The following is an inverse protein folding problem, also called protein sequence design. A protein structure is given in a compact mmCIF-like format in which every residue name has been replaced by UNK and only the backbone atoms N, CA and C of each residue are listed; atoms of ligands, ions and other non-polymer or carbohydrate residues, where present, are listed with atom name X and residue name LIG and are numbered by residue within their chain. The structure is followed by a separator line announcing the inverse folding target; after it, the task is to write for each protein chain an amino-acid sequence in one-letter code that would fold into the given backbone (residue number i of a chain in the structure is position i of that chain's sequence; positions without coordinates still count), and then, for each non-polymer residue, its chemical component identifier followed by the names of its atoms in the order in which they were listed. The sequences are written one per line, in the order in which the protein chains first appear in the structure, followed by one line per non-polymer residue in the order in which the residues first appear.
data_IF_364591068682
#
_entry.id   IF_364591068682
#
_cell.length_a   1.000
_cell.length_b   1.000
_cell.length_c   1.000
_cell.angle_alpha   90.00
_cell.angle_beta   90.00
_cell.angle_gamma   90.00
#
_symmetry.space_group_name_H-M   'P 1'
#
loop_
_entity.id
_entity.type
_entity.pdbx_description
1 polymer ?
#
# COMPACT_ATOMS: atom_id res chain seq x y z
N UNK A 1 -4.08 -15.50 -3.52
CA UNK A 1 -5.17 -16.29 -3.87
C UNK A 1 -6.32 -15.35 -4.48
N UNK A 2 -6.63 -14.38 -3.62
CA UNK A 2 -7.52 -13.33 -3.71
C UNK A 2 -6.77 -12.24 -5.44
N UNK A 3 -5.64 -12.23 -5.55
CA UNK A 3 -4.69 -11.31 -6.34
C UNK A 3 -4.98 -12.23 -8.09
N UNK A 4 -4.63 -13.02 -7.84
CA UNK A 4 -4.81 -14.61 -9.17
C UNK A 4 -6.13 -14.38 -9.48
N UNK A 5 -7.49 -14.14 -8.93
CA UNK A 5 -8.63 -14.13 -9.61
C UNK A 5 -8.94 -12.67 -10.34
N UNK A 6 -8.21 -11.49 -9.99
CA UNK A 6 -8.60 -10.37 -10.47
C UNK A 6 -7.43 -10.29 -11.58
N UNK A 7 -7.00 -11.11 -12.16
CA UNK A 7 -7.04 -11.27 -13.47
C UNK A 7 -5.10 -10.46 -13.36
N UNK A 8 -4.90 -10.02 -12.28
CA UNK A 8 -3.38 -9.52 -11.90
C UNK A 8 -2.16 -9.81 -12.81
N UNK A 9 -2.00 -11.36 -12.21
CA UNK A 9 -0.78 -12.02 -12.61
C UNK A 9 -0.86 -13.15 -13.76
N UNK A 10 0.27 -13.85 -14.48
CA UNK A 10 0.24 -14.78 -15.54
C UNK A 10 -0.58 -15.49 -14.82
N UNK A 11 -1.75 -16.63 -15.91
CA UNK A 11 -2.22 -17.84 -15.55
C UNK A 11 -1.32 -19.21 -15.30
N UNK A 12 -0.13 -18.86 -15.65
CA UNK A 12 0.91 -19.95 -15.34
C UNK A 12 1.64 -20.32 -13.74
N UNK A 13 1.25 -19.02 -13.32
CA UNK A 13 1.91 -19.27 -12.14
C UNK A 13 0.61 -19.88 -10.99
N UNK A 14 -0.13 -19.47 -10.94
CA UNK A 14 -1.61 -19.66 -10.67
C UNK A 14 -1.74 -21.28 -10.80
N UNK A 15 -1.25 -22.43 -11.69
CA UNK A 15 -1.60 -23.66 -11.23
C UNK A 15 -2.04 -24.24 -10.20
N UNK A 16 -2.53 -24.98 -9.41
CA UNK A 16 -2.85 -25.65 -8.24
C UNK A 16 -1.87 -27.01 -8.70
N UNK A 17 -0.81 -27.82 -7.72
CA UNK A 17 -0.54 -29.22 -7.82
C UNK A 17 -2.03 -29.86 -7.42
N UNK A 18 -1.72 -31.24 -7.64
CA UNK A 18 -3.25 -31.92 -7.64
C UNK A 18 -3.41 -32.09 -5.68
N UNK A 19 -2.35 -31.81 -4.82
CA UNK A 19 -2.10 -31.74 -3.37
C UNK A 19 -2.94 -30.16 -3.10
N UNK A 20 -3.33 -29.18 -4.02
CA UNK A 20 -4.05 -28.33 -3.56
C UNK A 20 -2.90 -27.17 -2.87
N UNK A 21 -1.68 -27.77 -3.58
CA UNK A 21 -1.13 -26.45 -3.34
C UNK A 21 0.16 -25.30 -4.47
N UNK A 22 -0.09 -24.66 -4.50
CA UNK A 22 0.27 -23.68 -5.86
C UNK A 22 2.42 -23.70 -5.75
N UNK A 23 2.64 -25.17 -6.12
CA UNK A 23 3.51 -25.32 -6.03
C UNK A 23 4.52 -24.57 -6.98
N UNK A 24 4.45 -23.61 -8.24
CA UNK A 24 5.27 -23.07 -9.18
C UNK A 24 4.81 -21.35 -8.20
N UNK A 25 3.93 -21.19 -7.48
CA UNK A 25 4.49 -19.86 -6.54
C UNK A 25 5.58 -20.38 -5.26
N UNK A 26 5.38 -21.36 -4.47
CA UNK A 26 6.20 -21.58 -3.77
C UNK A 26 7.35 -21.51 -4.28
N UNK A 27 7.60 -22.31 -5.09
CA UNK A 27 9.28 -22.35 -5.90
C UNK A 27 9.71 -20.66 -6.02
N UNK A 28 8.76 -20.07 -6.85
CA UNK A 28 9.04 -18.56 -7.36
C UNK A 28 9.64 -17.88 -5.84
N UNK A 29 8.44 -17.99 -4.86
CA UNK A 29 8.90 -17.63 -3.73
C UNK A 29 10.50 -17.26 -2.98
N UNK A 30 10.65 -19.45 -2.86
CA UNK A 30 11.63 -19.68 -2.58
C UNK A 30 13.19 -19.26 -3.15
N UNK A 31 13.33 -19.17 -4.73
CA UNK A 31 14.20 -18.14 -5.51
C UNK A 31 13.94 -16.95 -5.01
N UNK A 32 13.00 -16.19 -4.83
CA UNK A 32 13.17 -14.53 -4.99
C UNK A 32 13.44 -14.67 -3.43
N UNK A 33 13.39 -15.59 -2.49
CA UNK A 33 13.99 -15.53 -0.59
C UNK A 33 15.29 -15.64 -0.81
N UNK A 34 15.85 -16.74 -1.67
CA UNK A 34 17.08 -17.05 -1.50
C UNK A 34 17.97 -16.20 -2.63
N UNK A 35 17.28 -15.49 -3.32
CA UNK A 35 18.47 -14.33 -4.38
C UNK A 35 18.08 -12.79 -3.24
N UNK A 36 17.11 -12.51 -2.26
CA UNK A 36 17.23 -11.63 -1.47
C UNK A 36 17.97 -11.83 -0.46
N UNK A 37 18.52 -12.98 0.25
CA UNK A 37 19.42 -13.80 1.33
C UNK A 37 20.82 -13.41 0.82
N UNK A 38 21.14 -13.97 -0.22
CA UNK A 38 22.42 -13.62 -1.16
C UNK A 38 22.96 -12.07 -1.53
N UNK A 39 21.63 -11.47 -1.98
CA UNK A 39 22.03 -9.86 -2.62
C UNK A 39 22.36 -9.24 -1.39
N UNK A 40 21.34 -9.08 -0.16
CA UNK A 40 21.73 -8.25 1.33
C UNK A 40 22.67 -8.31 1.71
N UNK A 41 24.01 -7.42 1.95
CA UNK A 41 25.25 -7.74 1.95
C UNK A 41 26.34 -7.83 3.80
N UNK A 42 24.43 -7.62 4.70
CA UNK A 42 24.65 -7.58 5.99
C UNK A 42 23.54 -8.46 6.46
N UNK A 43 23.16 -9.43 5.96
CA UNK A 43 22.74 -10.53 6.10
C UNK A 43 21.16 -10.40 6.29
N UNK A 44 20.62 -10.26 8.01
CA UNK A 44 19.64 -10.33 8.34
C UNK A 44 18.58 -9.07 8.48
N UNK A 45 19.57 -8.02 9.69
CA UNK A 45 18.79 -6.54 9.60
C UNK A 45 18.60 -5.78 8.99
N UNK A 46 18.80 -5.78 7.64
CA UNK A 46 18.69 -5.07 6.30
C UNK A 46 17.50 -5.65 5.98
N UNK A 47 17.21 -7.03 5.77
CA UNK A 47 15.98 -7.68 5.25
C UNK A 47 14.96 -7.30 5.89
N UNK A 48 14.79 -7.50 7.33
CA UNK A 48 14.09 -7.12 8.26
C UNK A 48 13.41 -5.17 8.27
N UNK A 49 14.22 -4.69 8.18
CA UNK A 49 14.50 -3.07 7.37
C UNK A 49 13.58 -2.81 6.38
N UNK A 50 14.06 -3.32 5.44
CA UNK A 50 13.50 -3.92 4.28
C UNK A 50 11.98 -4.22 4.01
N UNK A 51 11.40 -5.48 4.79
CA UNK A 51 10.67 -6.32 5.02
C UNK A 51 9.43 -5.53 5.54
N UNK A 52 9.73 -4.84 7.02
CA UNK A 52 9.13 -4.23 7.65
C UNK A 52 8.84 -2.33 6.69
N UNK A 53 9.83 -2.23 6.52
CA UNK A 53 9.27 -0.92 4.94
C UNK A 53 8.67 -1.29 4.35
N UNK A 54 8.47 -2.08 3.46
CA UNK A 54 7.82 -2.59 2.44
C UNK A 54 6.19 -2.75 3.16
N UNK A 55 5.93 -3.61 4.47
CA UNK A 55 4.71 -3.94 4.96
C UNK A 55 3.93 -2.15 5.29
N UNK A 56 4.93 -1.46 5.92
CA UNK A 56 4.47 -0.25 6.52
C UNK A 56 4.04 1.02 5.45
N UNK A 57 4.58 0.42 4.23
CA UNK A 57 4.39 1.82 3.00
C UNK A 57 3.34 0.94 2.57
N UNK A 58 2.63 -0.30 2.32
CA UNK A 58 1.48 -0.77 2.02
C UNK A 58 0.30 -0.27 2.84
N UNK A 59 0.41 -0.01 4.40
CA UNK A 59 -0.56 0.38 5.21
C UNK A 59 -0.70 1.44 5.01
N UNK A 60 0.05 2.73 3.98
CA UNK A 60 -0.61 3.92 3.84
C UNK A 60 -1.64 4.17 2.95
N UNK A 61 -2.14 3.17 2.45
CA UNK A 61 -3.64 3.14 1.31
C UNK A 61 -4.74 3.04 2.28
N UNK A 62 -4.19 2.51 3.81
CA UNK A 62 -5.62 2.39 4.39
C UNK A 62 -6.39 3.48 4.89
N UNK A 63 -5.75 4.29 5.57
CA UNK A 63 -6.10 5.66 6.80
C UNK A 63 -6.53 6.52 5.36
N UNK A 64 -5.85 6.42 4.05
CA UNK A 64 -6.78 7.17 2.85
C UNK A 64 -8.29 6.89 2.46
N UNK A 65 -8.34 5.32 2.23
CA UNK A 65 -9.63 5.03 1.96
C UNK A 65 -10.50 4.65 3.01
N UNK A 66 -9.79 4.37 4.22
CA UNK A 66 -10.96 4.47 5.53
C UNK A 66 -12.45 5.65 5.38
N UNK A 67 -11.35 7.10 5.14
CA UNK A 67 -12.04 8.14 5.12
C UNK A 67 -12.40 8.75 4.05
N UNK A 68 -12.17 8.06 2.68
CA UNK A 68 -12.79 8.15 1.85
C UNK A 68 -14.20 7.87 1.60
N UNK A 69 -13.98 6.37 1.84
CA UNK A 69 -15.08 5.47 2.06
C UNK A 69 -16.22 6.33 3.24
N UNK A 70 -15.48 6.46 4.08
CA UNK A 70 -17.15 7.40 4.81
C UNK A 70 -17.18 8.11 4.21
N UNK A 71 -16.68 8.94 3.28
CA UNK A 71 -17.60 9.97 2.95
C UNK A 71 -18.29 9.75 1.29
N UNK A 72 -18.28 8.78 1.09
CA UNK A 72 -18.93 8.17 -0.34
C UNK A 72 -19.89 7.74 0.05
N UNK A 73 -19.99 6.47 1.08
CA UNK A 73 -21.57 5.89 1.49
C UNK A 73 -21.28 6.24 3.20
N UNK A 74 -21.83 7.21 3.11
CA UNK A 74 -22.15 7.24 4.62
C UNK A 74 -23.50 6.70 5.62
N UNK A 75 -24.34 6.25 4.83
CA UNK A 75 -25.04 5.29 4.96
C UNK A 75 -25.63 3.99 5.48
N UNK A 76 -24.32 3.12 5.52
CA UNK A 76 -24.11 2.27 5.34
C UNK A 76 -23.94 1.93 6.77
N UNK A 77 -24.85 0.77 7.21
CA UNK A 77 -24.67 0.65 8.57
C UNK A 77 -23.20 -0.14 8.73
N UNK A 78 -22.53 0.15 10.08
CA UNK A 78 -21.05 0.03 10.33
C UNK A 78 -21.41 -0.70 11.63
N UNK A 79 -20.74 -1.91 12.37
CA UNK A 79 -20.74 -2.61 13.17
C UNK A 79 -19.59 -1.69 14.12
N UNK A 80 -18.77 -1.45 13.48
CA UNK A 80 -17.73 -0.38 14.28
C UNK A 80 -17.60 1.25 13.79
N UNK A 81 -18.04 2.00 14.60
CA UNK A 81 -17.90 3.79 14.92
C UNK A 81 -16.72 3.91 15.60
N UNK A 82 -15.85 4.24 14.87
CA UNK A 82 -14.38 5.20 15.62
C UNK A 82 -15.03 6.24 15.79
N UNK A 83 -14.70 7.31 17.02
CA UNK A 83 -14.60 8.40 17.35
C UNK A 83 -13.48 9.52 16.91
N UNK A 84 -13.20 10.36 15.89
CA UNK A 84 -12.68 11.46 15.56
C UNK A 84 -12.00 10.94 14.63
N UNK A 85 -12.63 9.60 13.57
CA UNK A 85 -11.74 9.08 12.63
C UNK A 85 -10.93 9.60 11.57
N UNK A 86 -11.46 11.17 10.91
CA UNK A 86 -10.13 12.19 10.06
C UNK A 86 -9.14 12.59 10.83
N UNK A 87 -9.09 12.60 12.12
CA UNK A 87 -8.16 13.14 12.80
C UNK A 87 -7.00 12.00 12.93
N UNK A 88 -7.44 10.85 13.71
CA UNK A 88 -6.53 9.36 13.78
C UNK A 88 -6.53 8.90 12.33
N UNK A 89 -6.56 9.16 11.15
CA UNK A 89 -6.11 8.42 9.78
C UNK A 89 -5.13 9.87 9.65
N UNK A 90 -4.96 10.60 9.61
CA UNK A 90 -4.24 11.68 9.36
C UNK A 90 -3.08 11.27 10.03
N UNK A 91 -3.37 11.53 11.57
CA UNK A 91 -2.25 10.88 12.78
C UNK A 91 -1.55 9.41 12.40
N UNK A 92 -2.53 8.37 11.45
CA UNK A 92 -1.43 7.29 11.58
C UNK A 92 -1.34 7.09 10.35
N UNK A 93 -1.46 7.93 8.96
CA UNK A 93 -0.70 7.80 7.86
C UNK A 93 0.59 9.53 7.99
N UNK A 94 0.62 9.72 9.31
CA UNK A 94 1.50 10.41 9.27
C UNK A 94 3.12 9.26 9.99
N UNK A 95 2.47 8.50 11.22
CA UNK A 95 3.03 7.65 11.67
C UNK A 95 3.75 6.54 10.77
N UNK A 96 2.74 6.07 9.65
CA UNK A 96 3.60 5.48 8.64
C UNK A 96 4.64 5.68 8.14
N UNK A 97 4.38 6.91 7.80
CA UNK A 97 5.32 7.66 6.61
C UNK A 97 6.50 8.19 7.59
N UNK A 98 6.94 8.57 8.52
CA UNK A 98 7.51 8.40 9.87
C UNK A 98 8.51 7.23 10.09
N UNK A 99 8.06 6.38 10.02
CA UNK A 99 8.53 4.44 10.36
C UNK A 99 9.10 3.78 8.90
N UNK A 100 8.67 4.79 7.61
CA UNK A 100 9.28 4.57 6.13
C UNK A 100 10.38 5.22 6.89
N UNK A 101 9.93 6.80 6.73
CA UNK A 101 11.24 7.63 6.66
C UNK A 101 12.72 7.13 7.86
N UNK A 102 12.35 6.67 8.74
CA UNK A 102 13.44 5.63 9.66
C UNK A 102 14.16 4.91 9.00
N UNK A 103 13.58 3.77 8.24
CA UNK A 103 13.97 3.15 7.22
C UNK A 103 15.26 3.48 6.71
N UNK A 104 15.18 4.50 6.14
CA UNK A 104 16.70 5.37 5.74
C UNK A 104 16.62 4.90 4.50
N UNK A 105 17.42 5.87 3.31
CA UNK A 105 17.41 6.19 2.12
C UNK A 105 18.49 4.69 1.62
N UNK A 106 18.97 3.86 2.11
CA UNK A 106 19.86 2.47 1.58
C UNK A 106 18.42 1.58 1.75
N UNK A 107 17.34 1.50 2.81
CA UNK A 107 16.23 0.81 2.39
C UNK A 107 15.20 1.17 1.22
N UNK A 108 14.95 2.65 1.59
CA UNK A 108 13.71 2.73 0.31
C UNK A 108 14.34 3.21 -1.14
N UNK A 109 15.89 3.11 -1.23
CA UNK A 109 16.38 3.09 -2.90
C UNK A 109 16.11 1.55 -3.33
N UNK A 110 16.36 0.75 -2.45
CA UNK A 110 15.85 -0.84 -2.76
C UNK A 110 14.77 -1.32 -2.69
N UNK A 111 13.72 -0.64 -2.19
CA UNK A 111 12.25 -0.64 -2.54
C UNK A 111 11.77 0.04 -3.33
N UNK A 112 12.74 0.94 -4.15
CA UNK A 112 12.36 1.59 -5.54
C UNK A 112 12.17 0.60 -6.51
N UNK A 113 13.24 -0.08 -6.32
CA UNK A 113 12.78 -0.79 -7.76
C UNK A 113 11.31 -2.26 -7.61
N UNK A 114 11.06 -2.63 -6.90
CA UNK A 114 9.95 -3.40 -6.88
C UNK A 114 9.12 -2.41 -6.93
N UNK A 115 8.23 -1.38 -6.35
CA UNK A 115 7.60 -0.40 -6.39
C UNK A 115 7.27 0.21 -7.86
N UNK A 116 8.63 0.91 -8.73
CA UNK A 116 9.07 0.94 -10.14
C UNK A 116 8.34 0.09 -10.89
N UNK A 117 9.03 -1.40 -10.60
CA UNK A 117 8.87 -2.52 -11.84
C UNK A 117 6.76 -2.69 -11.21
N UNK A 118 6.46 -2.73 -10.13
CA UNK A 118 5.19 -2.94 -10.03
C UNK A 118 4.09 -1.47 -11.19
N UNK A 119 4.51 -0.33 -11.14
CA UNK A 119 3.92 0.86 -11.30
C UNK A 119 3.90 0.26 -13.39
N UNK A 120 5.30 0.38 -13.58
CA UNK A 120 5.54 -0.10 -14.48
C UNK A 120 4.88 -0.62 -15.39
N UNK A 121 4.97 -2.59 -14.41
CA UNK A 121 3.96 -3.69 -14.88
C UNK A 121 2.33 -3.12 -15.15
N UNK A 122 1.69 -2.20 -13.87
CA UNK A 122 0.74 -1.50 -14.34
C UNK A 122 0.42 -0.77 -15.22
N UNK A 123 1.32 0.36 -15.81
CA UNK A 123 0.95 1.15 -16.84
C UNK A 123 1.34 0.34 -18.35
N UNK A 124 2.11 -0.95 -17.99
CA UNK A 124 1.73 -1.86 -19.39
C UNK A 124 0.63 -2.19 -19.78
N UNK A 125 -0.03 -2.85 -19.01
CA UNK A 125 -1.30 -3.45 -18.33
C UNK A 125 -2.62 -2.45 -19.25
N UNK A 126 -2.54 -0.95 -18.37
CA UNK A 126 -3.24 0.04 -18.45
C UNK A 126 -3.34 0.38 -19.89
N UNK A 127 -2.43 0.44 -20.62
CA UNK A 127 -2.03 0.97 -21.75
C UNK A 127 -2.18 -0.32 -23.42
N UNK A 128 -2.27 -1.30 -22.89
CA UNK A 128 -2.97 -2.53 -23.88
C UNK A 128 -3.87 -2.86 -23.89
N UNK A 129 -5.20 -3.28 -22.50
CA UNK A 129 -6.06 -3.45 -21.89
C UNK A 129 -7.11 -2.06 -21.27
N UNK A 130 -8.02 -1.69 -22.13
CA UNK A 130 -8.79 -0.86 -22.45
C UNK A 130 -9.82 -0.96 -21.60
N UNK A 131 -10.83 -1.73 -20.93
CA UNK A 131 -11.65 -2.57 -20.12
C UNK A 131 -10.65 -2.46 -18.24
N UNK A 132 -9.40 -2.73 -18.65
CA UNK A 132 -9.06 -2.16 -17.16
C UNK A 132 -8.56 -0.88 -16.83
N UNK A 133 -8.77 0.02 -18.10
CA UNK A 133 -7.76 1.17 -18.46
C UNK A 133 -9.35 2.14 -17.67
N UNK A 134 -11.00 1.60 -17.97
CA UNK A 134 -12.05 2.37 -18.25
C UNK A 134 -12.18 1.72 -16.21
N UNK A 135 -12.27 0.55 -16.10
CA UNK A 135 -12.24 0.42 -14.45
C UNK A 135 -11.47 1.22 -13.47
N UNK A 136 -10.09 1.49 -13.65
CA UNK A 136 -9.34 2.18 -13.13
C UNK A 136 -9.21 3.71 -13.42
N UNK A 137 -10.02 4.70 -12.52
CA UNK A 137 -9.77 5.69 -12.22
C UNK A 137 -8.29 6.08 -11.94
N UNK A 138 -7.50 6.75 -12.41
CA UNK A 138 -6.28 6.79 -12.58
C UNK A 138 -5.49 8.25 -11.45
N UNK A 139 -6.93 9.18 -11.64
CA UNK A 139 -6.97 10.15 -10.55
C UNK A 139 -6.86 9.72 -9.33
N UNK A 140 -7.41 8.56 -9.11
CA UNK A 140 -6.95 7.96 -7.34
C UNK A 140 -5.74 7.90 -7.45
N UNK A 141 -5.15 7.35 -7.91
CA UNK A 141 -3.31 7.46 -8.17
C UNK A 141 -2.02 8.17 -7.84
N UNK A 142 -3.02 9.26 -8.57
CA UNK A 142 -2.40 10.80 -9.41
C UNK A 142 -1.72 10.96 -7.81
N UNK A 143 -1.69 11.11 -6.82
CA UNK A 143 -0.89 11.21 -5.19
C UNK A 143 0.15 9.87 -5.01
N UNK A 144 -0.05 8.79 -5.19
CA UNK A 144 0.44 7.91 -5.12
C UNK A 144 2.08 8.34 -5.39
N UNK A 145 2.61 8.31 -6.55
CA UNK A 145 3.62 8.78 -7.65
C UNK A 145 4.34 9.56 -6.77
N UNK A 146 3.95 11.03 -6.71
CA UNK A 146 4.48 11.91 -5.95
C UNK A 146 4.81 11.65 -4.22
N UNK A 147 3.75 10.74 -3.79
CA UNK A 147 4.15 10.52 -2.02
C UNK A 147 5.62 9.41 -2.22
N UNK A 148 5.31 8.64 -3.10
CA UNK A 148 6.67 7.47 -2.85
C UNK A 148 7.99 8.58 -3.47
N UNK A 149 7.65 9.88 -4.26
CA UNK A 149 9.08 9.94 -5.14
C UNK A 149 9.08 11.16 -3.65
N UNK A 150 8.22 11.86 -3.35
CA UNK A 150 8.83 12.18 -1.81
C UNK A 150 9.17 12.12 -0.82
N UNK A 151 8.71 11.26 -0.48
CA UNK A 151 9.69 10.34 0.69
C UNK A 151 10.86 9.75 0.04
N UNK A 152 11.27 8.89 -1.02
CA UNK A 152 12.73 8.95 -1.62
C UNK A 152 13.65 9.95 -1.54
N UNK A 153 13.14 11.50 -1.58
CA UNK A 153 13.87 12.57 -2.24
C UNK A 153 13.71 13.16 -0.40
N UNK A 154 12.90 12.73 0.37
CA UNK A 154 13.11 13.09 2.41
C UNK A 154 13.79 12.20 2.49
N UNK A 155 13.83 10.97 2.40
CA UNK A 155 15.53 9.85 3.28
C UNK A 155 16.71 10.40 2.63
N UNK A 156 16.89 10.79 0.85
CA UNK A 156 17.93 11.01 0.44
C UNK A 156 18.29 12.76 1.13
N UNK A 157 17.83 13.46 1.79
CA UNK A 157 17.49 14.29 2.26
C UNK A 157 18.00 14.51 4.19
N UNK A 158 17.63 13.43 4.07
CA UNK A 158 17.01 12.78 5.89
C UNK A 158 18.64 11.87 6.20
N UNK A 159 19.14 11.75 8.12
CA UNK A 159 19.74 11.76 8.40
C UNK A 159 19.62 10.15 8.58
N UNK A 160 19.25 9.17 8.05
CA UNK A 160 18.65 7.65 8.74
C UNK A 160 19.08 6.79 6.76
N UNK A 161 19.50 5.56 7.27
CA UNK A 161 20.36 4.55 6.10
C UNK A 161 20.94 5.12 5.45
N UNK A 162 22.25 6.48 5.53
CA UNK A 162 22.95 6.93 4.52
C UNK A 162 22.73 8.46 3.34
N UNK A 163 21.50 8.47 4.05
CA UNK A 163 20.65 10.00 3.77
C UNK A 163 21.92 11.53 3.73
N UNK A 164 21.93 12.31 3.18
CA UNK A 164 22.69 13.27 3.04
C UNK A 164 23.21 14.24 4.80
N UNK A 165 22.21 14.12 5.85
CA UNK A 165 21.89 14.69 6.99
C UNK A 165 21.48 16.33 6.37
N UNK A 166 21.16 16.65 5.28
CA UNK A 166 20.61 18.33 4.78
C UNK A 166 19.51 18.69 6.12
N UNK A 167 19.12 17.77 6.60
CA UNK A 167 18.10 18.13 7.51
C UNK A 167 18.36 18.44 8.98
N UNK A 168 18.08 18.84 9.34
CA UNK A 168 18.34 19.06 11.54
C UNK A 168 17.66 18.56 11.83
N UNK A 169 18.29 18.13 13.23
CA UNK A 169 17.46 17.56 13.94
C UNK A 169 16.06 17.67 14.33
N UNK A 170 15.18 16.93 14.57
CA UNK A 170 14.21 17.65 14.42
C UNK A 170 12.99 18.31 13.56
N UNK A 171 13.39 18.81 12.87
CA UNK A 171 13.15 19.47 11.46
C UNK A 171 12.98 18.47 10.72
N UNK A 172 13.21 17.41 10.52
CA UNK A 172 13.13 15.92 9.50
C UNK A 172 11.73 15.66 10.28
N UNK A 173 11.89 15.39 11.23
CA UNK A 173 10.43 15.16 11.32
C UNK A 173 8.99 15.62 11.34
N UNK A 174 9.60 17.18 11.43
CA UNK A 174 8.93 17.80 10.78
C UNK A 174 7.96 18.20 9.47
N UNK A 175 9.21 17.83 8.93
CA UNK A 175 9.28 18.27 6.98
C UNK A 175 8.51 16.64 6.73
N UNK A 176 9.01 15.56 7.06
CA UNK A 176 7.96 14.87 7.17
C UNK A 176 6.45 15.02 7.36
N UNK A 177 6.48 15.18 8.67
CA UNK A 177 5.01 14.94 9.20
C UNK A 177 4.27 16.28 8.49
N UNK A 178 4.74 17.07 7.62
CA UNK A 178 4.09 18.74 6.83
C UNK A 178 3.30 17.61 5.42
N UNK A 179 4.76 17.03 4.78
CA UNK A 179 4.96 16.45 3.49
C UNK A 179 3.68 15.05 3.67
N UNK A 180 3.52 14.68 4.51
CA UNK A 180 2.65 13.54 5.12
C UNK A 180 0.92 13.94 5.16
N UNK A 181 0.92 15.02 5.58
CA UNK A 181 -0.19 15.85 5.52
C UNK A 181 -0.67 16.09 4.28
N UNK A 182 0.40 16.87 3.66
CA UNK A 182 -0.08 17.41 2.46
C UNK A 182 -0.66 16.66 1.54
N UNK A 183 0.08 15.23 1.73
CA UNK A 183 -0.13 13.80 0.55
C UNK A 183 -1.48 13.51 1.24
N UNK A 184 -1.63 13.35 2.67
CA UNK A 184 -2.71 12.67 2.34
C UNK A 184 -3.69 13.23 2.38
N UNK A 185 -4.37 14.66 2.23
CA UNK A 185 -5.04 15.55 1.89
C UNK A 185 -5.25 15.54 0.22
N UNK A 186 -4.15 15.33 -0.40
CA UNK A 186 -4.35 15.14 -1.92
C UNK A 186 -5.16 13.55 -2.21
N UNK A 187 -4.42 12.85 -1.40
CA UNK A 187 -4.98 11.33 -1.68
C UNK A 187 -6.42 11.60 -1.86
N UNK A 188 -6.93 12.54 -0.66
CA UNK A 188 -8.69 12.34 -0.17
C UNK A 188 -9.00 12.92 -0.95
N UNK A 189 -8.41 13.85 -1.66
CA UNK A 189 -9.19 14.99 -2.80
C UNK A 189 -8.85 14.34 -4.42
N UNK A 190 -7.95 13.52 -4.15
CA UNK A 190 -8.33 12.24 -5.71
C UNK A 190 -9.18 11.17 -5.12
N UNK A 191 -10.13 11.02 -4.08
CA UNK A 191 -10.55 9.98 -4.07
C UNK A 191 -12.12 9.81 -5.14
N UNK A 192 -12.34 8.74 -5.34
CA UNK A 192 -13.97 8.64 -6.19
C UNK A 192 -15.11 9.15 -6.19
N UNK A 193 -16.03 9.64 -7.32
CA UNK A 193 -17.03 10.74 -6.94
C UNK A 193 -17.71 9.32 -6.04
N UNK A 194 -18.66 10.01 -4.68
CA UNK A 194 -19.53 9.46 -4.23
C UNK A 194 -20.50 8.85 -5.07
N UNK A 195 -21.17 8.87 -5.86
CA UNK A 195 -22.00 8.07 -7.09
C UNK A 195 -21.02 7.15 -7.66
N UNK A 196 -20.24 7.13 -8.57
CA UNK A 196 -19.17 5.94 -8.74
C UNK A 196 -18.66 4.79 -7.44
N UNK A 197 -18.20 5.28 -6.33
CA UNK A 197 -17.95 4.63 -5.34
C UNK A 197 -19.33 4.02 -4.65
N UNK A 198 -20.35 4.20 -4.64
CA UNK A 198 -21.70 3.63 -4.19
C UNK A 198 -21.80 2.34 -4.95
N UNK A 199 -21.80 2.90 -6.44
CA UNK A 199 -22.20 1.88 -7.36
C UNK A 199 -21.23 0.50 -7.41
N UNK A 200 -19.97 0.88 -7.34
CA UNK A 200 -19.23 -0.31 -7.18
C UNK A 200 -19.15 -1.23 -5.70
N UNK A 201 -19.54 -0.58 -4.58
CA UNK A 201 -19.97 -0.64 -3.17
C UNK A 201 -21.09 -1.69 -3.44
N UNK A 202 -22.21 -1.23 -4.38
CA UNK A 202 -23.26 -1.76 -4.45
C UNK A 202 -23.45 -3.50 -5.33
N UNK A 203 -22.27 -3.35 -5.98
CA UNK A 203 -21.90 -4.55 -6.53
C UNK A 203 -21.07 -5.92 -6.19
N UNK A 204 -20.55 -5.38 -4.83
CA UNK A 204 -19.69 -6.08 -3.68
C UNK A 204 -21.09 -6.60 -3.26
N UNK A 205 -21.26 -7.79 -3.23
CA UNK A 205 -22.11 -8.44 -2.45
C UNK A 205 -22.39 -8.32 -0.81
N UNK A 206 -23.07 -8.21 -0.29
CA UNK A 206 -22.95 -8.19 1.30
C UNK A 206 -22.55 -9.32 1.78
N UNK A 207 -21.38 -8.91 2.40
CA UNK A 207 -20.80 -10.45 3.04
C UNK A 207 -21.93 -11.01 3.81
N UNK A 208 -21.64 -12.55 3.90
CA UNK A 208 -22.71 -12.81 4.72
C UNK A 208 -23.14 -13.23 5.95
N UNK A 209 -23.76 -12.11 6.62
CA UNK A 209 -24.15 -11.94 8.01
C UNK A 209 -23.74 -13.38 9.11
N UNK A 210 -22.48 -13.58 9.26
CA UNK A 210 -22.15 -15.08 10.37
C UNK A 210 -23.42 -14.90 10.78
N UNK A 211 -23.96 -16.49 10.86
CA UNK A 211 -25.25 -17.17 11.65
C UNK A 211 -25.02 -16.65 13.11
N UNK A 212 -25.91 -15.77 13.73
CA UNK A 212 -26.15 -15.55 15.11
C UNK A 212 -25.15 -16.77 15.91
N UNK A 213 -23.82 -17.10 16.71
CA UNK A 213 -23.79 -17.68 17.25
C UNK A 213 -24.15 -18.44 18.03
N UNK A 214 -24.17 -20.00 17.96
CA UNK A 214 -24.66 -20.59 19.06
C UNK A 214 -24.43 -20.52 20.36
N UNK A 215 -25.43 -19.90 21.33
CA UNK A 215 -25.32 -19.91 22.68
C UNK A 215 -24.44 -20.74 23.38
N UNK A 216 -23.55 -21.25 23.48
CA UNK A 216 -23.19 -22.26 24.31
C UNK A 216 -24.20 -22.39 25.63
N UNK A 217 -25.41 -23.30 25.92
CA UNK A 217 -25.75 -23.61 27.72
C UNK A 217 -25.05 -25.11 27.72
#
# INVERSE_FOLDING_TARGET
MAVSEDGLFPPRIARFSSAGVPLRALVLNLVVGLVLLAGFRDGWSELIAYNTGAIVLSMCLGPITVVALRRQVPDRPRPLRLPALPVLARFVFVVVSLIVYWTGWETMSKLTIPVALGGGILLWRVVRDRTLADSLDLRCLTWLGPYFAGLLVLEFAGRYGGGRDWLPAGIDLLTVTAFALAMFEWGLRSALPASQAAAMVAEVLPVAEAPPGHKRA
#
